data_IF_209609605809
#
_entry.id   IF_209609605809
#
_cell.length_a   1.000
_cell.length_b   1.000
_cell.length_c   1.000
_cell.angle_alpha   90.00
_cell.angle_beta   90.00
_cell.angle_gamma   90.00
#
_symmetry.space_group_name_H-M   'P 1'
#
loop_
_entity.id
_entity.type
_entity.pdbx_description
1 polymer ?
#
# COMPACT_ATOMS: atom_id res chain seq x y z
N UNK A 1 -2.65 -10.49 6.71
CA UNK A 1 -3.38 -10.21 5.54
C UNK A 1 -4.23 -11.09 5.19
N UNK A 2 -5.76 -10.70 4.91
CA UNK A 2 -6.84 -11.85 5.01
C UNK A 2 -7.26 -11.50 3.58
N UNK A 3 -6.97 -12.04 2.17
CA UNK A 3 -7.58 -11.88 1.52
C UNK A 3 -8.98 -12.69 1.04
N UNK A 4 -10.19 -12.06 0.86
CA UNK A 4 -11.52 -12.31 1.17
C UNK A 4 -12.34 -13.22 -0.13
N UNK A 5 -10.93 -13.77 -0.83
CA UNK A 5 -11.59 -14.98 -1.77
C UNK A 5 -10.89 -16.27 -1.42
N UNK A 6 -10.18 -16.05 0.06
CA UNK A 6 -9.88 -17.53 0.11
C UNK A 6 -10.64 -18.82 0.98
N UNK A 7 -10.84 -19.88 0.71
CA UNK A 7 -11.58 -21.02 1.15
C UNK A 7 -10.76 -21.04 2.75
N UNK A 8 -11.54 -21.29 3.74
CA UNK A 8 -11.31 -21.78 4.58
C UNK A 8 -10.20 -22.58 4.80
N UNK A 9 -9.55 -22.47 6.15
CA UNK A 9 -8.04 -23.02 5.81
C UNK A 9 -8.11 -25.14 6.19
N UNK A 10 -7.53 -25.60 5.06
CA UNK A 10 -7.84 -26.89 4.61
C UNK A 10 -6.23 -27.34 5.64
N UNK A 11 -6.77 -28.36 6.77
CA UNK A 11 -5.29 -28.57 7.10
C UNK A 11 -4.81 -30.09 6.86
N UNK A 12 -3.85 -30.47 6.16
CA UNK A 12 -2.77 -31.69 5.05
C UNK A 12 -2.12 -32.43 6.03
N UNK A 13 -2.16 -33.54 5.91
CA UNK A 13 -0.84 -34.36 6.68
C UNK A 13 -0.67 -35.28 5.44
N UNK A 14 1.24 -34.61 5.05
CA UNK A 14 1.96 -35.26 4.11
C UNK A 14 3.15 -36.18 4.83
N UNK A 15 3.10 -37.87 4.79
CA UNK A 15 3.54 -38.73 5.35
C UNK A 15 4.47 -39.13 3.97
N UNK A 16 4.00 -38.88 2.77
CA UNK A 16 4.62 -39.83 1.75
C UNK A 16 4.68 -38.40 0.68
N UNK A 17 5.40 -38.97 -0.84
CA UNK A 17 5.01 -38.00 -1.87
C UNK A 17 3.01 -37.78 -2.48
N UNK A 18 2.80 -36.38 -2.46
CA UNK A 18 1.29 -36.57 -3.00
C UNK A 18 1.63 -35.47 -3.93
N UNK A 19 0.21 -35.93 -4.87
CA UNK A 19 0.17 -35.04 -5.83
C UNK A 19 -0.83 -34.00 -5.31
N UNK A 20 -0.92 -32.94 -5.77
CA UNK A 20 -1.57 -31.69 -5.70
C UNK A 20 -1.98 -31.33 -6.84
N UNK A 21 -3.65 -31.42 -7.20
CA UNK A 21 -4.22 -30.83 -8.59
C UNK A 21 -5.09 -29.96 -8.12
N UNK A 22 -4.51 -28.67 -8.98
CA UNK A 22 -5.53 -27.22 -8.98
C UNK A 22 -6.18 -27.49 -10.20
N UNK A 23 -7.86 -27.29 -10.29
CA UNK A 23 -8.64 -27.06 -11.23
C UNK A 23 -9.77 -26.15 -10.86
N UNK A 24 -9.82 -25.16 -12.39
CA UNK A 24 -11.04 -24.39 -12.59
C UNK A 24 -12.18 -25.61 -13.15
N UNK A 25 -13.06 -25.56 -12.53
CA UNK A 25 -14.36 -25.99 -12.73
C UNK A 25 -14.62 -25.26 -13.74
N UNK A 26 -15.71 -26.30 -14.74
CA UNK A 26 -16.10 -25.54 -16.55
C UNK A 26 -17.06 -24.73 -16.17
N UNK A 27 -18.13 -25.11 -15.23
CA UNK A 27 -19.18 -23.48 -14.80
C UNK A 27 -18.24 -22.38 -14.18
N UNK A 28 -17.78 -22.48 -14.58
CA UNK A 28 -17.09 -20.95 -13.82
C UNK A 28 -16.69 -20.03 -15.17
N UNK A 29 -17.14 -18.60 -14.99
CA UNK A 29 -17.07 -18.03 -16.24
C UNK A 29 -15.58 -17.16 -16.51
N UNK A 30 -14.86 -17.31 -17.40
CA UNK A 30 -13.60 -16.48 -17.60
C UNK A 30 -13.33 -15.51 -17.18
N UNK A 31 -15.00 -14.51 -16.90
CA UNK A 31 -14.71 -12.94 -17.00
C UNK A 31 -14.55 -13.11 -15.28
N UNK A 32 -14.91 -14.09 -14.24
CA UNK A 32 -14.26 -13.79 -13.03
C UNK A 32 -12.67 -14.58 -12.50
N UNK A 33 -12.42 -15.13 -13.64
CA UNK A 33 -11.00 -16.05 -13.99
C UNK A 33 -10.35 -14.84 -14.04
N UNK A 34 -10.38 -13.61 -15.28
CA UNK A 34 -9.65 -12.43 -15.54
C UNK A 34 -9.82 -11.52 -14.38
N UNK A 35 -10.38 -11.14 -13.59
CA UNK A 35 -10.32 -10.25 -12.70
C UNK A 35 -9.53 -11.01 -11.26
N UNK A 36 -9.71 -12.24 -10.78
CA UNK A 36 -9.36 -13.11 -9.70
C UNK A 36 -7.54 -13.63 -10.02
N UNK A 37 -7.07 -13.69 -11.48
CA UNK A 37 -5.79 -14.28 -11.72
C UNK A 37 -4.85 -13.25 -11.26
N UNK A 38 -5.21 -11.55 -10.78
CA UNK A 38 -4.41 -10.68 -10.12
C UNK A 38 -4.18 -11.02 -8.58
N UNK A 39 -4.75 -12.22 -8.24
CA UNK A 39 -4.78 -12.72 -6.71
C UNK A 39 -4.01 -13.67 -6.54
N UNK A 40 -3.13 -14.25 -5.50
CA UNK A 40 -2.58 -15.77 -5.27
C UNK A 40 -4.07 -16.36 -5.43
N UNK A 41 -3.62 -17.43 -5.88
CA UNK A 41 -4.31 -18.85 -6.99
C UNK A 41 -4.83 -19.71 -5.31
N UNK A 42 -3.47 -20.25 -4.47
CA UNK A 42 -3.39 -20.94 -3.66
C UNK A 42 -2.24 -20.29 -3.01
N UNK A 43 -2.44 -20.66 -1.36
CA UNK A 43 -1.58 -20.04 -0.13
C UNK A 43 -1.41 -21.04 0.41
N UNK A 44 -0.07 -21.38 0.76
CA UNK A 44 0.59 -23.52 1.82
C UNK A 44 1.41 -22.56 2.75
N UNK A 45 0.99 -22.80 3.82
CA UNK A 45 1.94 -22.91 5.15
C UNK A 45 2.47 -24.20 5.93
N UNK A 46 3.80 -24.16 6.12
CA UNK A 46 4.04 -25.76 6.79
C UNK A 46 3.90 -25.31 7.95
N UNK A 47 2.91 -25.97 9.19
CA UNK A 47 2.81 -26.09 10.63
C UNK A 47 3.28 -26.63 11.21
N UNK A 48 3.65 -27.71 10.61
CA UNK A 48 4.46 -28.91 11.61
C UNK A 48 5.61 -29.51 10.51
N UNK A 49 6.51 -29.72 10.75
CA UNK A 49 7.99 -30.52 10.14
C UNK A 49 8.78 -31.44 10.67
N UNK A 50 7.99 -33.12 10.94
CA UNK A 50 9.08 -33.98 11.42
C UNK A 50 9.49 -35.32 10.55
N UNK A 51 10.56 -35.87 10.74
CA UNK A 51 11.49 -36.87 10.04
C UNK A 51 9.93 -38.02 9.16
N UNK A 52 9.60 -37.86 7.90
CA UNK A 52 9.11 -37.87 6.76
C UNK A 52 7.64 -38.04 7.83
N UNK A 53 7.33 -37.05 8.53
CA UNK A 53 5.83 -36.32 8.46
C UNK A 53 5.97 -34.90 8.30
N UNK A 54 4.91 -33.99 7.87
CA UNK A 54 4.58 -32.85 7.61
C UNK A 54 3.43 -32.71 7.56
N UNK A 55 3.32 -31.65 8.06
CA UNK A 55 1.77 -31.14 7.85
C UNK A 55 1.49 -29.60 7.97
N UNK A 56 0.96 -28.92 6.53
CA UNK A 56 0.72 -28.14 5.81
C UNK A 56 -0.83 -27.60 6.08
N UNK A 57 -0.94 -26.14 6.26
CA UNK A 57 -2.42 -25.83 5.71
C UNK A 57 -2.76 -24.92 4.36
N UNK A 58 -3.29 -25.44 4.08
CA UNK A 58 -3.96 -24.76 2.16
C UNK A 58 -4.96 -24.06 2.77
N UNK A 59 -5.12 -22.43 2.00
CA UNK A 59 -5.52 -21.89 1.27
C UNK A 59 -5.98 -21.68 -0.20
N UNK A 60 -7.09 -21.84 -0.74
CA UNK A 60 -6.95 -21.89 -2.39
C UNK A 60 -8.60 -20.70 -2.44
N UNK A 61 -8.10 -20.02 -3.27
CA UNK A 61 -9.69 -19.25 -4.13
C UNK A 61 -11.00 -19.59 -3.83
N UNK A 62 -12.03 -19.36 -3.43
CA UNK A 62 -12.88 -20.55 -3.45
C UNK A 62 -13.93 -20.68 -4.76
N UNK A 63 -13.28 -20.28 -6.01
CA UNK A 63 -13.96 -20.83 -7.09
C UNK A 63 -12.82 -22.39 -8.10
N UNK A 64 -11.72 -22.36 -7.19
CA UNK A 64 -10.63 -23.38 -7.20
C UNK A 64 -11.17 -24.76 -6.58
N UNK A 65 -11.35 -25.75 -7.32
CA UNK A 65 -11.20 -27.20 -7.03
C UNK A 65 -9.67 -27.79 -6.30
N UNK A 66 -9.47 -28.14 -5.51
CA UNK A 66 -8.35 -28.88 -4.98
C UNK A 66 -8.14 -30.25 -4.57
N UNK A 67 -7.98 -30.96 -5.45
CA UNK A 67 -7.85 -32.67 -5.40
C UNK A 67 -6.42 -33.43 -4.64
N UNK A 68 -6.69 -34.14 -4.15
CA UNK A 68 -5.37 -35.11 -4.05
C UNK A 68 -5.29 -36.21 -5.16
N UNK A 69 -4.11 -36.31 -6.03
CA UNK A 69 -4.21 -37.74 -6.92
C UNK A 69 -4.10 -38.67 -5.98
N UNK A 70 -5.17 -39.77 -6.22
CA UNK A 70 -4.75 -41.44 -5.74
C UNK A 70 -3.53 -41.90 -5.98
N UNK A 71 -3.18 -42.52 -4.56
CA UNK A 71 -1.46 -43.34 -5.34
C UNK A 71 -1.45 -44.08 -6.41
N UNK A 72 -2.67 -44.75 -7.04
CA UNK A 72 -2.75 -45.94 -7.56
C UNK A 72 -2.54 -45.17 -9.20
N UNK A 73 -2.32 -43.96 -9.89
CA UNK A 73 -2.35 -42.73 -10.74
C UNK A 73 -0.60 -42.32 -10.66
N UNK A 74 -0.15 -42.45 -9.23
CA UNK A 74 1.65 -42.63 -9.46
C UNK A 74 2.16 -43.09 -10.16
N UNK A 75 1.82 -44.73 -9.88
CA UNK A 75 2.72 -46.14 -10.03
C UNK A 75 2.67 -46.41 -11.61
N UNK A 76 1.47 -45.53 -11.98
CA UNK A 76 1.18 -45.71 -14.03
C UNK A 76 2.03 -45.01 -14.72
N UNK A 77 2.46 -43.52 -14.43
CA UNK A 77 3.72 -42.91 -14.87
C UNK A 77 4.84 -43.88 -14.73
N UNK A 78 4.94 -43.76 -13.88
CA UNK A 78 6.40 -44.50 -13.29
C UNK A 78 6.57 -45.95 -14.47
N UNK A 79 5.72 -46.49 -14.64
CA UNK A 79 5.95 -47.38 -15.81
C UNK A 79 6.74 -47.48 -17.09
N UNK A 80 6.36 -46.13 -17.39
CA UNK A 80 6.61 -46.34 -19.21
C UNK A 80 7.63 -45.25 -19.18
N UNK A 81 8.96 -45.21 -18.17
CA UNK A 81 9.89 -44.51 -18.83
C UNK A 81 11.23 -45.18 -18.71
N UNK A 82 11.45 -45.79 -20.01
CA UNK A 82 12.48 -46.85 -20.01
C UNK A 82 13.82 -46.11 -19.95
N UNK A 83 14.42 -47.44 -19.22
CA UNK A 83 15.99 -46.79 -18.76
C UNK A 83 17.11 -46.84 -19.70
N UNK A 84 17.65 -45.16 -18.88
CA UNK A 84 18.99 -44.92 -19.12
C UNK A 84 19.16 -43.57 -18.14
N UNK A 85 20.37 -43.88 -17.38
CA UNK A 85 21.21 -43.66 -16.57
C UNK A 85 21.37 -41.88 -16.92
N UNK A 86 20.56 -40.92 -15.84
CA UNK A 86 21.20 -39.88 -15.95
C UNK A 86 20.28 -39.20 -14.51
N UNK A 87 21.51 -38.90 -13.52
CA UNK A 87 21.63 -38.23 -12.67
C UNK A 87 20.78 -36.66 -12.38
N UNK A 88 19.64 -37.31 -11.78
CA UNK A 88 18.34 -36.53 -11.55
C UNK A 88 18.92 -34.90 -11.29
N UNK A 89 18.87 -33.59 -13.07
CA UNK A 89 19.26 -32.80 -12.64
C UNK A 89 17.90 -31.70 -11.29
N UNK A 90 17.90 -31.46 -10.16
CA UNK A 90 16.50 -30.35 -9.58
C UNK A 90 16.37 -29.64 -10.93
N UNK A 91 15.18 -30.34 -10.81
CA UNK A 91 14.06 -29.30 -11.42
C UNK A 91 14.16 -27.89 -11.06
N UNK A 92 14.45 -27.18 -11.77
CA UNK A 92 14.72 -25.45 -11.33
C UNK A 92 13.93 -24.71 -10.58
N UNK A 93 12.33 -25.19 -10.26
CA UNK A 93 11.26 -24.92 -9.28
C UNK A 93 10.67 -25.66 -8.57
N UNK A 94 11.84 -26.31 -7.82
CA UNK A 94 11.62 -26.70 -6.40
C UNK A 94 11.97 -25.54 -5.07
N UNK A 95 10.90 -25.47 -4.63
CA UNK A 95 11.07 -24.69 -3.56
C UNK A 95 10.65 -25.69 -1.57
N UNK A 96 11.95 -25.72 -1.20
CA UNK A 96 11.74 -26.25 0.41
C UNK A 96 11.65 -25.51 1.30
N UNK A 97 10.08 -25.99 2.20
CA UNK A 97 9.95 -25.03 3.51
C UNK A 97 9.70 -25.34 4.73
N UNK A 98 10.25 -24.70 5.97
CA UNK A 98 10.27 -25.53 6.91
C UNK A 98 9.52 -25.48 7.82
N UNK A 99 9.09 -25.17 8.88
CA UNK A 99 7.72 -24.91 10.04
C UNK A 99 7.80 -23.14 9.97
N UNK A 100 6.73 -22.67 9.86
CA UNK A 100 6.24 -21.23 9.97
C UNK A 100 6.43 -20.76 8.70
N UNK A 101 7.46 -21.20 7.45
CA UNK A 101 7.04 -20.87 6.24
C UNK A 101 6.36 -21.14 5.30
N UNK A 102 6.44 -20.61 4.22
CA UNK A 102 5.06 -20.97 3.04
C UNK A 102 5.59 -20.63 1.99
N UNK A 103 4.21 -20.73 0.78
CA UNK A 103 4.57 -20.09 -0.63
C UNK A 103 2.89 -19.87 -1.02
N UNK A 104 3.03 -18.99 -2.44
CA UNK A 104 2.09 -18.44 -2.50
C UNK A 104 2.21 -19.17 -4.07
N UNK A 105 0.67 -19.63 -4.70
CA UNK A 105 0.97 -19.93 -6.21
C UNK A 105 0.50 -18.86 -6.81
N UNK A 106 1.35 -18.34 -8.25
CA UNK A 106 0.70 -17.33 -8.79
C UNK A 106 0.88 -17.40 -10.14
N UNK A 107 0.13 -16.95 -11.37
CA UNK A 107 0.33 -16.65 -12.65
C UNK A 107 1.30 -16.35 -13.18
N UNK A 108 1.74 -16.53 -13.88
CA UNK A 108 3.58 -15.77 -14.28
C UNK A 108 3.23 -14.96 -14.97
N UNK A 109 3.85 -13.64 -14.56
CA UNK A 109 3.84 -12.81 -15.34
C UNK A 109 4.11 -12.30 -16.92
N UNK A 110 2.88 -11.64 -17.58
CA UNK A 110 3.00 -12.06 -18.36
C UNK A 110 2.81 -12.74 -19.40
N UNK A 111 1.68 -13.66 -18.93
CA UNK A 111 1.07 -14.96 -19.56
C UNK A 111 -0.52 -14.56 -19.33
N UNK A 112 -0.73 -14.29 -21.05
CA UNK A 112 -2.26 -14.23 -21.42
C UNK A 112 -3.08 -15.09 -20.50
N UNK A 113 -4.22 -13.97 -19.72
CA UNK A 113 -5.17 -14.79 -18.65
C UNK A 113 -5.84 -15.88 -19.37
N UNK A 114 -6.32 -15.68 -20.53
CA UNK A 114 -7.11 -16.86 -21.40
C UNK A 114 -6.62 -18.32 -21.43
N UNK A 115 -5.07 -18.08 -21.65
CA UNK A 115 -3.97 -19.00 -21.72
C UNK A 115 -4.41 -19.76 -20.42
N UNK A 116 -3.81 -19.25 -19.37
CA UNK A 116 -3.73 -19.44 -17.80
C UNK A 116 -5.03 -20.22 -17.28
N UNK A 117 -5.98 -19.81 -17.60
CA UNK A 117 -8.09 -20.21 -17.73
C UNK A 117 -7.54 -21.53 -18.09
N UNK A 118 -7.23 -22.10 -19.75
CA UNK A 118 -7.11 -23.20 -19.90
C UNK A 118 -6.65 -24.00 -19.43
N UNK A 119 -5.04 -23.30 -19.27
CA UNK A 119 -4.22 -24.70 -18.04
C UNK A 119 -4.70 -24.80 -17.01
N UNK A 120 -5.83 -24.12 -16.51
CA UNK A 120 -5.97 -24.53 -14.91
C UNK A 120 -7.48 -24.82 -15.25
N UNK A 121 -8.10 -25.15 -16.17
CA UNK A 121 -9.00 -26.06 -16.94
C UNK A 121 -8.35 -27.62 -17.15
N UNK A 122 -7.49 -27.63 -17.56
CA UNK A 122 -7.06 -28.88 -17.84
C UNK A 122 -6.01 -29.28 -16.30
N UNK A 123 -5.96 -28.77 -15.50
CA UNK A 123 -5.40 -29.07 -14.07
C UNK A 123 -4.07 -28.43 -13.87
N UNK A 124 -3.63 -27.84 -12.93
CA UNK A 124 -1.89 -27.94 -12.76
C UNK A 124 -1.80 -28.64 -11.42
N UNK A 125 -0.92 -29.53 -11.56
CA UNK A 125 -0.24 -30.31 -10.88
C UNK A 125 1.26 -29.93 -10.00
N UNK A 126 0.56 -30.20 -8.51
CA UNK A 126 1.93 -30.14 -7.70
C UNK A 126 2.24 -30.66 -6.97
N UNK A 127 3.46 -31.45 -6.97
CA UNK A 127 4.47 -32.46 -5.99
C UNK A 127 4.91 -32.00 -4.68
N UNK A 128 4.23 -32.82 -3.65
CA UNK A 128 4.57 -32.05 -2.67
C UNK A 128 5.93 -33.50 -1.24
N UNK A 129 6.75 -33.20 -1.76
CA UNK A 129 7.77 -34.52 -1.19
C UNK A 129 8.03 -34.14 0.68
N UNK A 130 7.70 -34.83 1.27
CA UNK A 130 8.51 -34.68 2.45
C UNK A 130 9.90 -35.08 2.94
N UNK A 131 10.58 -34.15 3.37
CA UNK A 131 11.98 -34.47 3.82
C UNK A 131 12.20 -34.62 5.35
N UNK A 132 13.51 -34.54 6.00
CA UNK A 132 13.60 -34.54 7.22
C UNK A 132 13.32 -33.53 7.91
N UNK A 133 13.27 -32.49 7.95
CA UNK A 133 12.93 -31.18 8.87
C UNK A 133 11.93 -29.78 7.60
N UNK A 134 11.61 -30.36 6.27
CA UNK A 134 11.21 -29.34 5.51
C UNK A 134 10.11 -30.25 4.55
N UNK A 135 9.31 -29.84 3.48
CA UNK A 135 8.46 -30.11 3.12
C UNK A 135 8.98 -29.32 1.58
N UNK A 136 9.20 -29.91 0.58
CA UNK A 136 9.83 -29.88 -0.92
C UNK A 136 8.48 -29.53 -1.58
N UNK A 137 8.12 -28.66 -2.27
CA UNK A 137 7.33 -28.06 -3.73
C UNK A 137 7.51 -27.74 -4.33
N UNK A 138 7.33 -29.14 -5.39
CA UNK A 138 8.22 -29.18 -7.12
C UNK A 138 6.95 -28.77 -8.21
N UNK A 139 7.26 -27.98 -9.25
CA UNK A 139 6.29 -28.09 -10.01
C UNK A 139 6.76 -28.60 -11.58
N UNK A 140 6.11 -28.76 -12.73
CA UNK A 140 6.17 -29.02 -13.79
C UNK A 140 7.41 -27.60 -14.77
N UNK A 141 8.40 -27.97 -15.06
CA UNK A 141 9.31 -26.97 -15.17
C UNK A 141 8.26 -26.17 -16.02
N UNK A 142 7.56 -26.43 -17.12
CA UNK A 142 6.99 -25.62 -18.29
C UNK A 142 5.39 -24.99 -17.87
N UNK A 143 5.62 -24.63 -16.22
CA UNK A 143 4.30 -24.22 -16.04
C UNK A 143 4.24 -22.96 -16.03
N UNK A 144 2.67 -22.08 -16.55
CA UNK A 144 2.57 -21.09 -16.93
C UNK A 144 2.48 -20.65 -15.43
N UNK A 145 2.69 -20.99 -14.23
CA UNK A 145 2.05 -20.46 -12.54
C UNK A 145 3.86 -20.81 -12.19
N UNK A 146 3.73 -19.62 -11.09
CA UNK A 146 4.70 -19.59 -10.22
C UNK A 146 4.48 -19.97 -8.87
N UNK A 147 5.43 -20.48 -8.10
CA UNK A 147 5.49 -21.06 -6.67
C UNK A 147 6.46 -19.87 -6.37
N UNK A 148 6.05 -18.41 -5.21
CA UNK A 148 6.33 -17.36 -4.49
C UNK A 148 6.80 -17.52 -3.54
N UNK A 149 7.87 -18.06 -2.79
CA UNK A 149 7.76 -17.92 -1.21
C UNK A 149 7.42 -16.65 -0.72
N UNK A 150 6.87 -16.90 0.72
CA UNK A 150 5.92 -15.53 1.32
C UNK A 150 6.93 -14.70 1.56
N UNK A 151 8.17 -15.07 1.84
CA UNK A 151 9.07 -14.11 2.99
C UNK A 151 9.54 -13.09 1.16
N UNK A 152 9.34 -13.52 0.45
CA UNK A 152 9.50 -12.43 -1.48
C UNK A 152 8.62 -12.41 -2.00
N UNK A 153 7.64 -12.70 -1.19
CA UNK A 153 6.07 -12.07 -1.81
C UNK A 153 5.91 -10.79 -1.52
N UNK A 154 5.96 -9.57 -2.83
CA UNK A 154 5.67 -8.25 -1.97
C UNK A 154 4.00 -7.49 -2.86
N UNK A 155 3.63 -8.59 -3.81
CA UNK A 155 2.43 -8.49 -4.42
C UNK A 155 1.60 -8.30 -3.94
N UNK A 156 1.31 -8.93 -2.52
CA UNK A 156 0.44 -8.51 -2.19
C UNK A 156 0.42 -7.63 -0.81
N UNK A 157 1.80 -6.95 -1.04
CA UNK A 157 1.37 -5.32 -0.07
C UNK A 157 0.96 -4.44 -0.71
N UNK A 158 -0.29 -4.29 -0.62
CA UNK A 158 -1.70 -3.09 -0.63
C UNK A 158 -0.42 -1.75 -0.42
N UNK A 159 -0.13 -1.16 -0.86
CA UNK A 159 0.77 0.04 -0.65
C UNK A 159 0.23 0.59 0.81
N UNK A 160 0.23 0.92 2.29
CA UNK A 160 -0.05 1.48 3.01
C UNK A 160 -1.05 2.49 2.87
N UNK A 161 -2.20 2.61 3.26
CA UNK A 161 -3.46 3.94 2.96
C UNK A 161 -2.78 5.34 3.06
N UNK A 162 -1.86 5.82 3.89
CA UNK A 162 -1.38 6.38 4.48
C UNK A 162 0.05 6.83 3.19
N UNK A 163 0.79 5.91 2.41
CA UNK A 163 1.67 6.03 1.60
C UNK A 163 0.80 6.33 -0.25
N UNK A 164 -0.47 5.80 0.16
CA UNK A 164 -1.49 5.97 -1.32
C UNK A 164 -2.35 7.51 -1.21
N UNK A 165 -2.65 7.79 -0.07
CA UNK A 165 -3.65 9.41 0.22
C UNK A 165 -2.12 10.26 -0.20
N UNK A 166 -0.87 10.13 0.48
CA UNK A 166 0.02 11.05 0.25
C UNK A 166 0.59 11.15 -0.98
N UNK A 167 0.55 10.31 -2.28
CA UNK A 167 0.63 10.34 -3.61
C UNK A 167 -0.76 10.84 -4.14
N UNK A 168 -1.44 10.27 -4.12
CA UNK A 168 -2.77 11.32 -4.60
C UNK A 168 -2.79 12.74 -4.13
N UNK A 169 -2.62 12.93 -2.88
CA UNK A 169 -2.92 14.70 -3.00
C UNK A 169 -1.27 15.34 -3.28
N UNK A 170 -0.09 14.74 -3.57
CA UNK A 170 0.49 14.81 -4.58
C UNK A 170 0.48 15.13 -6.06
N UNK A 171 -0.46 14.55 -6.34
CA UNK A 171 -0.66 14.27 -7.93
C UNK A 171 -2.17 15.30 -8.23
N UNK A 172 -2.83 15.77 -7.20
CA UNK A 172 -3.88 16.89 -7.34
C UNK A 172 -3.40 17.84 -7.98
N UNK A 173 -3.32 18.47 -9.12
CA UNK A 173 -3.50 19.67 -9.53
C UNK A 173 -4.09 21.00 -8.54
N UNK A 174 -3.56 22.01 -8.04
CA UNK A 174 -4.31 23.04 -7.78
C UNK A 174 -3.86 24.43 -8.57
N UNK A 175 -5.70 24.92 -8.73
CA UNK A 175 -5.25 25.95 -9.38
C UNK A 175 -5.72 27.44 -8.63
N UNK A 176 -4.74 28.36 -8.85
CA UNK A 176 -4.18 29.47 -8.66
C UNK A 176 -5.18 30.82 -8.27
N UNK A 177 -6.56 30.15 -9.12
CA UNK A 177 -7.40 31.23 -8.70
C UNK A 177 -8.08 30.38 -7.73
N UNK A 178 -8.01 29.52 -6.93
CA UNK A 178 -8.77 29.29 -5.84
C UNK A 178 -9.01 30.04 -4.60
N UNK A 179 -10.17 30.09 -3.83
CA UNK A 179 -10.18 31.18 -2.83
C UNK A 179 -9.33 30.84 -1.59
N UNK A 180 -9.05 32.09 -1.32
CA UNK A 180 -8.48 31.85 0.14
C UNK A 180 -8.61 30.83 1.34
N UNK A 181 -10.00 30.61 1.31
CA UNK A 181 -10.56 29.78 2.45
C UNK A 181 -10.62 28.16 1.49
N UNK A 182 -10.30 27.85 0.41
CA UNK A 182 -10.02 26.61 0.03
C UNK A 182 -8.66 26.10 0.09
N UNK A 183 -7.91 27.18 -0.20
CA UNK A 183 -6.63 27.29 0.34
C UNK A 183 -5.85 26.71 1.58
N UNK A 184 -6.48 27.09 2.68
CA UNK A 184 -6.75 26.74 4.23
C UNK A 184 -6.69 25.58 4.19
N UNK A 185 -7.82 25.38 3.84
CA UNK A 185 -8.37 23.56 3.73
C UNK A 185 -7.08 22.34 3.07
N UNK A 186 -6.97 23.04 1.65
CA UNK A 186 -5.92 21.93 1.33
C UNK A 186 -4.39 22.02 2.11
N UNK A 187 -4.32 23.04 2.80
CA UNK A 187 -2.83 23.54 3.52
C UNK A 187 -3.48 22.23 4.62
N UNK A 188 -4.30 22.63 5.53
CA UNK A 188 -5.04 21.39 6.25
C UNK A 188 -4.93 19.97 6.14
N UNK A 189 -5.19 19.94 5.27
CA UNK A 189 -5.90 18.42 4.51
C UNK A 189 -3.74 17.57 4.28
N UNK A 190 -3.23 19.00 3.76
CA UNK A 190 -2.04 17.96 3.65
C UNK A 190 -1.19 18.34 5.01
N UNK A 191 -1.51 18.63 6.36
CA UNK A 191 -0.49 18.60 7.32
C UNK A 191 -1.22 17.82 8.22
N UNK A 192 -2.30 17.08 8.19
CA UNK A 192 -2.81 16.07 8.70
C UNK A 192 -2.41 14.85 7.68
N UNK A 193 -2.36 14.39 6.31
CA UNK A 193 -1.67 13.34 5.81
C UNK A 193 -0.06 13.26 6.15
N UNK A 194 0.61 14.70 6.12
CA UNK A 194 1.73 14.47 6.94
C UNK A 194 2.37 13.71 8.30
N UNK A 195 1.08 14.56 9.11
CA UNK A 195 1.07 13.89 10.82
C UNK A 195 1.13 12.05 10.03
N UNK A 196 0.04 11.46 9.61
CA UNK A 196 -0.08 10.16 9.57
C UNK A 196 0.68 9.56 9.09
N UNK A 197 1.96 9.88 7.67
CA UNK A 197 2.98 9.35 7.52
C UNK A 197 4.11 9.42 8.14
N UNK A 198 3.96 10.14 9.06
CA UNK A 198 5.17 10.53 10.24
C UNK A 198 4.51 9.25 11.08
N UNK A 199 3.02 9.42 11.57
CA UNK A 199 3.14 8.43 12.43
C UNK A 199 3.22 6.90 11.86
N UNK A 200 3.03 6.78 10.35
CA UNK A 200 3.35 5.76 9.99
C UNK A 200 5.06 4.87 10.09
N UNK A 201 5.69 6.26 9.59
CA UNK A 201 7.44 6.04 9.70
C UNK A 201 8.19 5.91 11.38
N UNK A 202 7.10 6.17 12.02
CA UNK A 202 7.66 5.79 13.68
C UNK A 202 6.90 4.52 13.80
N UNK A 203 5.72 3.78 13.15
CA UNK A 203 4.80 2.64 13.36
C UNK A 203 5.99 1.41 13.34
N UNK A 204 5.46 0.22 13.30
CA UNK A 204 6.38 -1.34 13.37
C UNK A 204 6.66 -1.54 11.71
N UNK A 205 5.44 -1.23 11.15
CA UNK A 205 5.72 -1.97 9.93
C UNK A 205 6.28 -0.28 9.04
N UNK A 206 6.56 0.94 9.39
CA UNK A 206 7.51 1.60 8.47
C UNK A 206 9.20 1.33 9.26
N UNK A 207 9.52 0.84 10.29
CA UNK A 207 10.74 -0.42 10.69
C UNK A 207 10.76 -1.30 9.99
N UNK A 208 10.22 -2.05 9.60
CA UNK A 208 10.65 -3.49 9.00
C UNK A 208 10.69 -3.48 7.55
N UNK A 209 10.31 -2.24 6.91
CA UNK A 209 10.51 -2.14 5.19
C UNK A 209 10.96 -1.04 4.93
N UNK A 210 12.70 -1.15 4.58
CA UNK A 210 13.56 -0.19 4.32
C UNK A 210 13.02 0.44 3.23
N UNK A 211 12.48 -0.40 2.44
CA UNK A 211 12.15 0.75 0.79
C UNK A 211 10.80 1.50 1.11
N UNK A 212 10.10 0.64 1.56
CA UNK A 212 8.78 1.64 2.19
C UNK A 212 8.92 3.19 3.03
N UNK A 213 9.95 2.56 3.86
CA UNK A 213 10.64 4.05 4.93
C UNK A 213 10.76 5.48 3.98
N UNK A 214 11.90 4.48 3.05
CA UNK A 214 12.47 5.53 1.67
C UNK A 214 11.71 6.29 0.95
N UNK A 215 10.85 5.41 0.65
CA UNK A 215 9.60 5.99 -0.62
C UNK A 215 8.16 7.24 0.48
N UNK A 216 8.25 7.08 2.29
CA UNK A 216 7.55 7.34 2.79
C UNK A 216 8.42 8.61 2.85
N UNK A 217 9.55 8.71 3.39
CA UNK A 217 10.44 10.45 3.58
C UNK A 217 10.66 10.80 2.52
N UNK A 218 10.87 10.26 0.96
CA UNK A 218 10.72 11.10 -0.20
C UNK A 218 9.64 11.94 -0.03
N UNK A 219 8.07 10.81 -0.05
CA UNK A 219 6.93 12.02 -0.08
C UNK A 219 6.36 12.81 0.58
N UNK A 220 6.89 12.57 2.11
CA UNK A 220 6.76 14.38 3.10
C UNK A 220 7.88 15.07 2.49
N UNK A 221 9.01 15.15 2.41
CA UNK A 221 10.07 15.94 1.30
C UNK A 221 9.05 16.54 -0.05
N UNK A 222 7.71 16.20 -0.44
CA UNK A 222 7.66 16.25 -1.76
C UNK A 222 6.25 17.43 -1.38
N UNK A 223 5.10 16.58 -0.33
CA UNK A 223 4.63 17.10 0.60
C UNK A 223 4.89 18.66 1.10
N UNK A 224 6.05 18.58 1.50
CA UNK A 224 6.56 19.81 2.59
C UNK A 224 7.05 20.78 1.71
N UNK A 225 7.29 20.57 0.59
CA UNK A 225 7.69 21.94 -0.90
C UNK A 225 6.31 22.36 -1.39
N UNK A 226 5.15 21.02 -1.34
CA UNK A 226 3.53 21.60 -2.13
C UNK A 226 2.96 22.75 -0.56
N UNK A 227 3.20 22.05 0.09
CA UNK A 227 3.04 23.15 1.45
C UNK A 227 3.54 24.42 1.63
N UNK A 228 4.33 24.53 1.57
CA UNK A 228 4.91 26.01 1.30
C UNK A 228 4.83 27.01 0.18
N UNK A 229 4.70 26.21 -1.03
CA UNK A 229 4.20 26.85 -1.91
C UNK A 229 2.97 27.31 -1.67
N UNK A 230 1.84 26.30 -1.43
CA UNK A 230 0.58 26.57 -0.85
C UNK A 230 0.61 27.89 0.30
N UNK A 231 1.39 27.88 0.89
CA UNK A 231 1.20 28.85 2.03
C UNK A 231 1.84 30.54 1.61
N UNK A 232 2.78 30.29 0.45
CA UNK A 232 3.07 31.67 -0.09
C UNK A 232 1.93 32.28 -0.72
N UNK A 233 1.23 31.02 -1.65
CA UNK A 233 0.04 31.60 -2.20
C UNK A 233 -1.19 32.07 -1.44
N UNK A 234 -1.36 31.30 -0.31
CA UNK A 234 -2.27 32.10 0.74
C UNK A 234 -1.49 33.00 1.19
N UNK A 235 -0.29 33.53 1.11
CA UNK A 235 0.13 34.47 1.79
C UNK A 235 -0.55 35.76 0.87
N UNK A 236 0.02 35.56 -0.38
CA UNK A 236 -0.23 36.27 -1.57
C UNK A 236 -1.47 37.10 -1.74
N UNK A 237 -2.26 35.92 -1.48
CA UNK A 237 -3.73 36.46 -1.66
C UNK A 237 -4.66 37.25 -0.48
N UNK A 238 -3.70 36.97 0.79
CA UNK A 238 -4.46 38.04 1.73
C UNK A 238 -3.53 39.19 1.59
N UNK A 239 -2.71 39.60 1.26
CA UNK A 239 -1.92 40.48 1.23
C UNK A 239 -2.14 41.40 -0.40
N UNK A 240 -2.71 41.11 -0.85
CA UNK A 240 -3.00 41.34 -2.87
C UNK A 240 -4.47 42.27 -1.85
N UNK A 241 -5.06 42.14 -1.41
CA UNK A 241 -6.39 42.67 -0.68
C UNK A 241 -6.17 43.88 -0.58
N UNK A 242 -4.76 43.90 0.40
CA UNK A 242 -4.44 44.77 0.98
C UNK A 242 -3.77 46.20 0.41
N UNK A 243 -2.51 45.16 -0.85
CA UNK A 243 -2.17 46.49 -1.81
C UNK A 243 -3.34 46.76 -2.83
N UNK A 244 -4.34 46.59 -3.38
CA UNK A 244 -5.16 46.76 -3.80
C UNK A 244 -6.08 48.33 -3.22
N UNK A 245 -5.97 48.34 -1.88
CA UNK A 245 -6.43 49.69 -1.33
C UNK A 245 -5.71 50.67 -1.60
N UNK A 246 -5.87 51.60 -2.06
CA UNK A 246 -5.44 53.15 -2.01
C UNK A 246 -5.37 53.63 -0.64
N UNK A 247 -3.83 54.34 -0.53
CA UNK A 247 -3.31 54.76 0.41
C UNK A 247 -4.64 55.98 1.21
N UNK A 248 -5.11 55.90 0.20
CA UNK A 248 -6.30 57.06 0.31
C UNK A 248 -7.78 56.51 0.41
N UNK A 249 -7.78 55.39 -0.12
CA UNK A 249 -9.29 54.79 0.30
C UNK A 249 -9.60 55.16 2.03
N UNK A 250 -10.73 56.17 1.92
CA UNK A 250 -11.46 56.70 3.19
C UNK A 250 -11.44 55.76 4.19
N UNK A 251 -10.82 55.07 4.79
CA UNK A 251 -11.13 53.92 5.95
C UNK A 251 -12.96 54.63 6.88
N UNK A 252 -13.37 54.10 6.72
CA UNK A 252 -14.74 54.12 7.17
C UNK A 252 -14.53 54.88 8.48
N UNK A 253 -15.00 55.96 8.87
CA UNK A 253 -14.75 56.60 10.35
C UNK A 253 -14.65 55.80 11.57
N UNK A 254 -15.84 54.75 11.88
CA UNK A 254 -15.69 53.67 12.52
C UNK A 254 -14.80 52.58 12.59
N UNK A 255 -14.18 52.09 11.37
CA UNK A 255 -13.05 51.39 11.60
C UNK A 255 -11.45 52.42 11.99
N UNK A 256 -11.37 53.31 11.64
CA UNK A 256 -10.35 54.35 12.39
C UNK A 256 -10.54 54.55 13.40
N UNK A 257 -11.92 54.89 14.46
CA UNK A 257 -12.10 54.84 15.46
C UNK A 257 -12.10 53.70 16.22
N UNK A 258 -12.46 52.75 15.98
CA UNK A 258 -12.15 51.12 16.29
C UNK A 258 -10.55 51.04 16.20
N UNK A 259 -9.53 51.22 15.54
CA UNK A 259 -8.25 51.20 15.01
C UNK A 259 -7.72 52.14 16.48
N UNK A 260 -7.90 53.12 16.57
CA UNK A 260 -7.84 54.27 17.66
C UNK A 260 -8.36 53.32 19.21
N UNK A 261 -9.05 53.07 19.21
CA UNK A 261 -9.28 52.10 20.95
C UNK A 261 -8.61 51.11 20.98
N UNK A 262 -8.30 50.35 20.03
CA UNK A 262 -7.36 49.29 19.98
C UNK A 262 -6.01 49.42 20.22
N UNK A 263 -5.53 51.07 19.82
CA UNK A 263 -4.25 51.61 20.19
C UNK A 263 -3.93 52.10 21.69
N UNK A 264 -5.17 53.06 22.02
CA UNK A 264 -5.43 53.49 23.16
C UNK A 264 -5.19 52.07 24.47
N UNK A 265 -5.67 51.24 24.19
CA UNK A 265 -5.74 50.03 24.56
C UNK A 265 -4.50 49.20 25.20
N UNK A 266 -3.48 49.17 23.89
CA UNK A 266 -2.71 48.73 23.77
C UNK A 266 -1.51 49.21 23.85
N UNK A 267 -1.61 50.68 23.95
CA UNK A 267 0.13 51.58 24.25
C UNK A 267 0.20 51.89 25.76
N UNK A 268 1.21 51.62 25.88
CA UNK A 268 1.94 52.60 27.44
C UNK A 268 1.50 53.76 27.52
N UNK A 269 1.31 53.73 28.70
CA UNK A 269 0.38 54.60 29.46
C UNK A 269 1.27 56.03 28.99
N UNK A 270 2.50 56.15 29.16
CA UNK A 270 3.91 57.10 29.15
C UNK A 270 3.38 57.95 27.50
N UNK A 271 2.94 57.00 26.46
CA UNK A 271 2.38 57.54 24.90
C UNK A 271 1.49 58.10 24.70
N UNK A 272 0.23 57.47 25.50
CA UNK A 272 -0.74 57.93 25.35
C UNK A 272 -0.84 59.72 26.47
N UNK A 273 -0.09 59.78 27.45
CA UNK A 273 0.32 61.08 27.86
C UNK A 273 0.65 61.76 27.03
N UNK A 274 1.73 61.60 26.49
CA UNK A 274 3.03 62.73 25.80
C UNK A 274 2.00 62.91 24.27
N UNK A 275 0.81 62.09 24.00
CA UNK A 275 0.57 62.26 22.45
C UNK A 275 -0.79 63.01 23.03
N UNK A 276 -1.29 63.04 24.04
CA UNK A 276 -2.50 64.07 24.51
C UNK A 276 -2.07 65.40 24.86
N UNK A 277 -0.54 65.77 25.41
CA UNK A 277 0.29 66.79 25.68
C UNK A 277 0.61 67.31 24.40
N UNK A 278 1.52 66.56 23.37
CA UNK A 278 1.67 67.49 22.29
C UNK A 278 -0.08 68.04 21.20
N UNK A 279 -1.04 67.21 21.19
CA UNK A 279 -2.74 67.61 20.91
C UNK A 279 -2.86 68.86 21.68
N UNK A 280 -2.98 68.96 22.99
CA UNK A 280 -2.99 70.06 23.75
C UNK A 280 -2.59 71.66 23.43
N UNK A 281 -1.27 71.27 23.22
CA UNK A 281 -0.07 72.48 23.23
C UNK A 281 -0.71 72.70 21.55
N UNK A 282 -1.12 72.26 21.00
CA UNK A 282 -1.39 72.42 19.26
C UNK A 282 -2.75 73.54 19.29
N UNK A 283 -3.29 73.50 20.35
CA UNK A 283 -4.85 74.22 20.45
C UNK A 283 -4.25 75.52 21.09
N UNK A 284 -3.01 75.74 22.24
CA UNK A 284 -2.61 77.21 22.55
C UNK A 284 -2.02 77.93 21.28
N UNK A 285 -1.89 77.61 20.64
CA UNK A 285 -0.80 78.30 19.66
C UNK A 285 -2.11 79.43 18.29
N UNK A 286 -3.37 79.09 18.77
CA UNK A 286 -4.15 80.29 18.40
C UNK A 286 -4.74 80.67 19.50
N UNK A 287 -4.33 82.07 19.87
CA UNK A 287 -4.98 83.50 20.29
C UNK A 287 -4.06 84.42 19.71
#
# INVERSE_FOLDING_TARGET
MYNPFFSQPVIVDVQQERHLRLRLPEDVSDFIVLQMLNAPLVEMIVIDSSVGKSRLTIKSQAFLRLEFEPETEMEAESATGTEAGSRELPSDHSVVRGMGQGLRLYPRLGTAPGICAAQLRTGIRLTLTPGATSLSFSQAGDSLFESVPLEHDLRLFQEPKDIMLAKALLARSYDYSESSQMLAVHIAELEQVRSDLQAFLRGELGKLHPGLSAEAMQLDSQLLKKRQWLFRTYSQQLERQSYGQAANESLSQEKLQRKLDCYELLAPPGVTEMVRRLTDDEHDIVL
#
